data_IF_557443383172
#
_entry.id   IF_557443383172
#
_cell.length_a   1.000
_cell.length_b   1.000
_cell.length_c   1.000
_cell.angle_alpha   90.00
_cell.angle_beta   90.00
_cell.angle_gamma   90.00
#
_symmetry.space_group_name_H-M   'P 1'
#
loop_
_entity.id
_entity.type
_entity.pdbx_description
1 polymer ?
#
# COMPACT_ATOMS: atom_id res chain seq x y z
N UNK A 1 15.91 14.85 -1.10
CA UNK A 1 16.61 13.44 -1.18
C UNK A 1 16.78 12.88 0.21
N UNK A 2 16.13 11.79 0.67
CA UNK A 2 16.10 10.86 1.53
C UNK A 2 17.81 10.18 1.88
N UNK A 3 18.57 10.58 3.10
CA UNK A 3 19.69 9.76 2.27
C UNK A 3 19.88 8.53 2.76
N UNK A 4 20.43 7.73 1.36
CA UNK A 4 20.33 6.73 0.96
C UNK A 4 20.79 5.81 2.23
N UNK A 5 20.24 5.23 3.44
CA UNK A 5 20.28 4.46 4.39
C UNK A 5 20.35 2.74 3.47
N UNK A 6 21.16 1.86 3.75
CA UNK A 6 20.82 0.70 3.39
C UNK A 6 20.74 0.08 4.64
N UNK A 7 19.13 -0.60 4.83
CA UNK A 7 18.88 -0.99 6.25
C UNK A 7 19.30 -2.45 5.63
N UNK A 8 20.36 -3.10 6.89
CA UNK A 8 20.93 -4.35 7.45
C UNK A 8 20.46 -4.94 8.42
N UNK A 9 20.31 -3.78 9.09
CA UNK A 9 19.70 -4.51 11.05
C UNK A 9 19.18 -3.93 11.25
N UNK A 10 18.16 -4.14 12.28
CA UNK A 10 17.64 -3.30 13.25
C UNK A 10 17.51 -3.57 14.99
N UNK A 11 17.33 -3.41 15.52
CA UNK A 11 17.79 -3.36 16.90
C UNK A 11 18.72 -4.76 17.21
N UNK A 12 19.52 -4.75 16.61
CA UNK A 12 20.44 -6.02 17.01
C UNK A 12 20.17 -7.56 16.04
N UNK A 13 19.33 -6.78 15.05
CA UNK A 13 18.81 -7.82 13.85
C UNK A 13 18.95 -7.71 12.95
N UNK A 14 19.50 -8.73 12.19
CA UNK A 14 19.78 -8.81 10.57
C UNK A 14 18.31 -8.58 9.91
N UNK A 15 18.53 -7.62 8.86
CA UNK A 15 17.48 -7.92 7.84
C UNK A 15 17.98 -7.97 6.41
N UNK A 16 18.08 -9.38 5.90
CA UNK A 16 18.25 -9.59 4.42
C UNK A 16 17.25 -9.59 3.40
N UNK A 17 16.05 -9.45 3.51
CA UNK A 17 15.24 -9.63 2.17
C UNK A 17 14.47 -8.41 2.67
N UNK A 18 14.65 -7.57 1.11
CA UNK A 18 14.71 -6.34 0.70
C UNK A 18 13.25 -5.90 1.09
N UNK A 19 11.71 -7.26 1.20
CA UNK A 19 10.14 -6.36 1.74
C UNK A 19 10.64 -5.84 3.12
N UNK A 20 11.31 -6.18 3.97
CA UNK A 20 11.80 -6.22 5.09
C UNK A 20 12.05 -4.63 5.53
N UNK A 21 13.13 -4.44 4.76
CA UNK A 21 14.18 -3.37 4.46
C UNK A 21 13.37 -2.47 4.00
N UNK A 22 12.01 -2.51 2.74
CA UNK A 22 11.31 -1.40 2.82
C UNK A 22 10.12 -1.29 3.52
N UNK A 23 9.85 -2.59 4.67
CA UNK A 23 8.95 -2.29 5.73
C UNK A 23 9.54 -1.09 7.09
N UNK A 24 10.88 -1.63 7.26
CA UNK A 24 11.14 -0.32 7.80
C UNK A 24 11.75 1.13 7.82
N UNK A 25 12.24 1.05 5.96
CA UNK A 25 12.45 2.67 5.46
C UNK A 25 11.22 3.40 5.23
N UNK A 26 10.06 2.83 4.97
CA UNK A 26 9.03 3.64 5.08
C UNK A 26 8.73 3.93 6.56
N UNK A 27 8.53 3.39 7.37
CA UNK A 27 8.50 3.59 9.01
C UNK A 27 9.30 5.01 9.48
N UNK A 28 10.43 4.95 9.17
CA UNK A 28 11.64 6.21 8.89
C UNK A 28 11.28 7.31 8.66
N UNK A 29 10.75 6.94 7.20
CA UNK A 29 10.55 8.43 6.82
C UNK A 29 9.42 8.79 6.87
N UNK A 30 8.37 7.97 7.21
CA UNK A 30 7.24 8.54 7.52
C UNK A 30 7.41 9.13 8.93
N UNK A 31 8.08 8.80 10.01
CA UNK A 31 8.72 9.51 11.35
C UNK A 31 9.33 10.78 10.53
N UNK A 32 10.36 10.77 10.34
CA UNK A 32 11.30 12.11 9.86
C UNK A 32 10.02 12.88 9.00
N UNK A 33 9.55 13.17 7.93
CA UNK A 33 9.06 13.74 7.35
C UNK A 33 7.68 13.76 7.53
N UNK A 34 6.65 13.17 7.60
CA UNK A 34 5.18 12.68 7.42
C UNK A 34 4.57 12.62 6.03
N UNK A 35 3.43 12.26 5.75
CA UNK A 35 3.36 12.16 4.16
C UNK A 35 2.39 11.07 4.61
N UNK A 36 2.47 10.93 2.94
CA UNK A 36 1.76 9.58 3.03
C UNK A 36 2.68 8.65 1.94
N UNK A 37 3.00 7.16 2.50
CA UNK A 37 3.61 5.96 1.88
C UNK A 37 2.40 5.50 0.91
N UNK A 38 3.05 4.77 -0.05
CA UNK A 38 2.20 3.60 -1.22
C UNK A 38 2.57 2.75 -1.39
N UNK A 39 3.09 1.94 -1.15
CA UNK A 39 3.87 0.11 -2.06
C UNK A 39 3.76 1.16 -3.33
N UNK A 40 5.18 0.95 -4.46
CA UNK A 40 4.67 0.77 -5.34
C UNK A 40 3.68 0.36 -6.70
N UNK A 41 3.28 -0.84 -6.01
CA UNK A 41 1.53 -1.33 -6.75
C UNK A 41 0.79 -1.18 -6.23
N UNK A 42 0.78 0.27 -5.56
CA UNK A 42 -0.78 0.67 -4.96
C UNK A 42 -1.36 1.62 -6.31
N UNK A 43 -2.53 1.85 -6.87
CA UNK A 43 -3.26 2.15 -8.05
C UNK A 43 -4.22 2.98 -6.41
N UNK A 44 -4.24 4.87 -6.76
CA UNK A 44 -5.26 5.68 -6.03
C UNK A 44 -6.04 5.89 -6.97
N UNK A 45 -7.41 6.11 -6.76
CA UNK A 45 -8.59 5.78 -7.15
C UNK A 45 -9.40 7.29 -6.84
N UNK A 46 -9.57 7.62 -5.64
CA UNK A 46 -9.87 8.94 -5.09
C UNK A 46 -8.64 9.86 -3.83
N UNK A 47 -9.02 11.11 -4.08
CA UNK A 47 -8.41 12.13 -3.05
C UNK A 47 -8.05 11.53 -1.72
N UNK A 48 -6.87 11.61 -1.01
CA UNK A 48 -6.99 10.86 0.14
C UNK A 48 -7.29 12.23 1.12
N UNK A 49 -7.12 13.58 0.78
CA UNK A 49 -7.59 15.14 1.89
C UNK A 49 -9.07 14.47 2.90
N UNK A 50 -9.84 14.03 2.59
CA UNK A 50 -10.90 13.49 3.24
C UNK A 50 -10.07 12.94 4.91
N UNK A 51 -9.35 12.23 4.74
CA UNK A 51 -8.54 10.78 5.50
C UNK A 51 -7.40 11.78 6.54
N UNK A 52 -6.78 13.20 5.51
CA UNK A 52 -5.76 13.51 6.42
C UNK A 52 -6.17 14.26 8.09
N UNK A 53 -7.11 14.90 8.43
CA UNK A 53 -7.78 14.87 9.74
C UNK A 53 -8.80 14.06 10.21
N UNK A 54 -8.16 12.70 10.12
CA UNK A 54 -8.95 11.89 10.83
C UNK A 54 -8.30 11.57 11.99
N UNK A 55 -7.49 11.38 12.18
CA UNK A 55 -5.88 11.06 13.03
C UNK A 55 -4.41 11.12 12.30
N UNK A 56 -3.87 11.39 13.16
CA UNK A 56 -2.30 11.38 13.09
C UNK A 56 -1.35 9.99 12.48
N UNK A 57 -2.21 8.99 11.91
CA UNK A 57 -2.09 8.10 11.68
C UNK A 57 -3.37 7.64 10.87
N UNK A 58 -3.38 6.84 9.90
CA UNK A 58 -4.79 6.55 8.98
C UNK A 58 -3.99 5.03 8.04
N UNK A 59 -4.37 3.97 8.55
CA UNK A 59 -3.96 2.85 7.92
C UNK A 59 -5.43 2.22 7.26
N UNK A 60 -5.28 0.99 7.00
CA UNK A 60 -6.44 0.22 6.78
C UNK A 60 -6.24 -1.71 7.17
N UNK A 61 -7.44 -1.46 7.57
CA UNK A 61 -7.60 -3.13 7.54
C UNK A 61 -7.30 -4.06 6.36
N UNK A 62 -6.25 -5.21 6.07
CA UNK A 62 -5.87 -5.89 4.90
C UNK A 62 -7.18 -6.90 4.29
N UNK A 63 -7.45 -7.48 5.79
CA UNK A 63 -8.94 -8.16 5.54
C UNK A 63 -9.74 -8.50 6.97
N UNK A 64 -10.69 -9.47 7.15
CA UNK A 64 -11.56 -9.37 8.20
C UNK A 64 -10.47 -9.58 9.59
N UNK A 65 -10.88 -9.04 10.75
CA UNK A 65 -10.08 -9.32 12.02
C UNK A 65 -8.99 -7.99 12.42
N UNK A 66 -7.81 -8.56 13.09
CA UNK A 66 -6.60 -7.56 13.73
C UNK A 66 -6.18 -7.54 12.48
N UNK A 67 -5.95 -7.41 11.44
CA UNK A 67 -5.00 -7.51 10.35
C UNK A 67 -5.20 -6.23 9.57
N UNK A 68 -3.69 -5.22 9.65
CA UNK A 68 -3.70 -3.64 9.54
C UNK A 68 -2.55 -3.61 8.32
N UNK A 69 -2.71 -3.43 7.28
CA UNK A 69 -1.45 -3.53 6.11
C UNK A 69 -0.92 -2.31 5.82
N UNK A 70 0.69 -2.32 6.50
CA UNK A 70 1.37 -1.02 5.94
C UNK A 70 1.80 -0.84 4.41
N UNK A 71 1.04 -1.04 3.37
CA UNK A 71 0.98 -0.51 2.16
C UNK A 71 0.72 0.72 1.77
N UNK A 72 -0.06 0.92 2.66
CA UNK A 72 -0.66 2.46 2.77
C UNK A 72 -0.59 3.35 3.63
N UNK A 73 -0.18 4.28 4.32
CA UNK A 73 0.08 5.08 5.39
C UNK A 73 0.16 6.48 5.10
N UNK A 74 -0.85 7.17 5.92
CA UNK A 74 -0.93 8.33 5.68
C UNK A 74 -0.61 8.95 7.00
N UNK A 75 0.21 9.66 7.37
CA UNK A 75 0.85 10.07 8.81
C UNK A 75 1.18 11.50 8.69
N UNK A 76 1.47 12.14 10.11
CA UNK A 76 1.71 13.29 10.28
C UNK A 76 2.93 13.07 10.76
N UNK A 77 4.00 13.92 10.27
CA UNK A 77 5.91 13.85 11.31
C UNK A 77 5.62 13.33 12.70
N UNK A 78 6.28 12.49 13.20
CA UNK A 78 6.92 12.56 14.62
C UNK A 78 5.60 11.97 15.65
N UNK A 79 4.38 11.05 14.52
CA UNK A 79 3.37 10.56 15.02
C UNK A 79 3.19 9.37 15.87
N UNK A 80 3.00 9.15 17.42
CA UNK A 80 2.78 8.83 18.12
C UNK A 80 2.92 7.02 17.91
N UNK A 81 1.68 6.38 17.28
CA UNK A 81 1.56 5.27 16.78
C UNK A 81 2.65 4.88 16.13
N UNK A 82 3.50 5.56 15.28
CA UNK A 82 4.68 5.36 13.62
C UNK A 82 5.60 4.83 14.84
N UNK A 83 6.00 5.84 15.99
CA UNK A 83 7.26 5.74 17.03
C UNK A 83 6.98 4.15 17.83
N UNK A 84 5.61 3.57 18.17
CA UNK A 84 5.38 2.74 18.76
C UNK A 84 5.95 1.58 18.09
N UNK A 85 5.49 1.93 16.43
CA UNK A 85 5.58 0.76 15.53
C UNK A 85 6.63 0.25 15.10
N UNK A 86 7.73 1.33 15.30
CA UNK A 86 9.31 0.94 14.69
C UNK A 86 9.83 0.16 15.68
N UNK A 87 9.61 1.01 17.02
CA UNK A 87 10.29 0.42 18.81
C UNK A 87 9.86 -1.42 18.91
N UNK A 88 8.45 -1.52 18.29
CA UNK A 88 8.05 -2.77 18.16
C UNK A 88 8.81 -3.63 17.52
N UNK A 89 9.70 -3.34 16.01
CA UNK A 89 10.26 -3.56 15.57
C UNK A 89 11.83 -4.68 16.46
N UNK A 90 11.76 -4.15 17.66
CA UNK A 90 12.66 -4.96 18.89
C UNK A 90 11.58 -6.46 19.11
N UNK A 91 10.82 -6.78 18.54
CA UNK A 91 10.15 -8.19 18.43
C UNK A 91 10.36 -8.67 16.68
N UNK A 92 11.84 -8.02 15.53
CA UNK A 92 11.67 -8.76 14.59
C UNK A 92 11.81 -9.96 14.05
N UNK A 93 11.24 -10.35 13.09
CA UNK A 93 11.53 -11.81 13.10
C UNK A 93 11.88 -11.84 11.72
N UNK A 94 13.12 -11.90 11.09
CA UNK A 94 13.45 -12.09 9.15
C UNK A 94 12.54 -12.96 8.88
N UNK A 95 12.00 -14.08 9.35
CA UNK A 95 12.07 -15.21 8.48
C UNK A 95 9.69 -15.33 9.03
N UNK A 96 9.53 -14.39 9.22
CA UNK A 96 7.91 -14.01 9.24
C UNK A 96 7.55 -12.91 8.20
N UNK A 97 7.24 -13.51 7.26
CA UNK A 97 6.65 -12.54 6.28
C UNK A 97 6.26 -11.60 6.32
N UNK A 98 5.05 -11.43 7.20
CA UNK A 98 3.93 -10.78 7.52
C UNK A 98 3.61 -10.25 8.75
N UNK A 99 4.44 -10.74 9.72
CA UNK A 99 4.27 -10.45 11.34
C UNK A 99 4.28 -8.86 11.12
N UNK A 100 5.51 -8.34 10.86
CA UNK A 100 6.05 -6.75 10.89
C UNK A 100 5.32 -5.85 9.87
N UNK A 101 5.06 -6.54 8.72
CA UNK A 101 3.92 -5.37 8.01
C UNK A 101 2.95 -5.73 8.19
N UNK A 102 1.71 -6.33 9.02
CA UNK A 102 0.53 -6.62 8.47
C UNK A 102 0.56 -6.93 9.96
N UNK A 103 0.37 -8.02 10.84
CA UNK A 103 0.22 -8.57 11.98
C UNK A 103 0.24 -7.36 13.40
N UNK A 104 1.44 -7.10 13.18
CA UNK A 104 2.13 -6.58 14.57
C UNK A 104 1.14 -4.79 14.29
N UNK A 105 1.69 -4.02 13.31
CA UNK A 105 0.17 -3.09 13.43
C UNK A 105 -1.11 -3.14 13.47
N UNK A 106 -1.72 -4.23 13.32
CA UNK A 106 -3.25 -4.72 13.77
C UNK A 106 -3.27 -5.01 15.43
N UNK A 107 -1.55 -5.47 15.65
CA UNK A 107 -1.93 -5.71 17.39
C UNK A 107 -1.78 -4.07 18.20
N UNK A 108 -1.06 -3.84 17.92
CA UNK A 108 -0.70 -2.15 18.21
C UNK A 108 -1.79 -1.60 18.15
N UNK A 109 -2.98 -1.28 17.07
CA UNK A 109 -4.37 -1.07 16.48
C UNK A 109 -5.13 -1.01 17.92
N UNK A 110 -4.76 -2.12 18.22
CA UNK A 110 -5.86 -2.59 19.23
C UNK A 110 -5.77 -2.23 20.45
N UNK A 111 -4.54 -2.18 20.87
CA UNK A 111 -3.31 -1.91 22.26
C UNK A 111 -4.07 -0.24 22.03
N UNK A 112 -3.55 0.50 20.74
CA UNK A 112 -3.60 2.06 21.27
C UNK A 112 -4.81 2.87 20.09
N UNK A 113 -5.63 2.39 20.38
CA UNK A 113 -7.17 2.57 19.15
C UNK A 113 -7.10 3.88 19.13
N UNK A 114 -6.77 4.89 19.78
CA UNK A 114 -6.57 6.06 19.88
C UNK A 114 -5.51 7.12 18.88
N UNK A 115 -4.33 6.23 18.85
CA UNK A 115 -3.20 6.66 18.22
C UNK A 115 -3.34 6.56 16.97
N UNK A 116 -4.27 6.04 16.00
CA UNK A 116 -4.36 5.45 14.70
C UNK A 116 -5.86 5.56 14.39
N UNK A 117 -6.00 6.04 12.83
CA UNK A 117 -7.87 5.27 12.08
C UNK A 117 -7.39 4.55 11.29
N UNK A 118 -8.08 3.17 11.64
CA UNK A 118 -8.00 2.37 11.01
C UNK A 118 -9.32 1.94 10.25
N UNK A 119 -9.27 2.23 8.68
CA UNK A 119 -10.49 2.65 7.99
C UNK A 119 -10.75 0.96 7.45
N UNK A 120 -11.83 1.00 7.08
CA UNK A 120 -12.48 -0.81 6.61
C UNK A 120 -11.24 -1.15 5.03
N UNK A 121 -11.58 -2.63 4.99
CA UNK A 121 -10.66 -3.21 4.16
C UNK A 121 -11.17 -2.62 2.49
N UNK A 122 -11.82 -2.30 2.41
CA UNK A 122 -12.44 -1.64 0.95
C UNK A 122 -11.77 -0.18 0.40
N UNK A 123 -11.33 0.64 1.76
CA UNK A 123 -10.28 1.55 1.42
C UNK A 123 -9.28 1.69 0.72
N UNK A 124 -8.63 0.10 0.68
CA UNK A 124 -7.44 0.68 0.01
C UNK A 124 -6.84 -1.04 -0.71
N UNK A 125 -7.60 -2.23 0.31
CA UNK A 125 -7.18 -3.31 -0.05
C UNK A 125 -8.56 -4.22 -1.08
N UNK A 126 -9.44 -3.95 -0.92
CA UNK A 126 -10.44 -4.53 -2.32
C UNK A 126 -10.03 -4.04 -3.27
N UNK A 127 -10.52 -4.54 -4.53
CA UNK A 127 -10.16 -6.15 -4.30
C UNK A 127 -9.31 -6.69 -3.61
N UNK A 128 -8.81 -8.24 -2.63
CA UNK A 128 -8.28 -8.76 -1.95
C UNK A 128 -7.43 -9.41 -2.58
N UNK A 129 -6.22 -9.97 -1.99
CA UNK A 129 -5.14 -10.68 -2.64
C UNK A 129 -5.40 -12.22 -3.29
N UNK A 130 -6.36 -12.70 -3.03
CA UNK A 130 -7.89 -13.86 -2.88
C UNK A 130 -8.78 -13.41 -3.92
N UNK A 131 -8.69 -12.35 -4.15
CA UNK A 131 -9.62 -11.97 -5.03
C UNK A 131 -9.34 -11.73 -6.67
N UNK A 132 -8.49 -12.63 -7.47
CA UNK A 132 -7.49 -11.90 -8.53
C UNK A 132 -8.63 -11.78 -9.69
N UNK A 133 -9.81 -12.80 -9.51
CA UNK A 133 -10.57 -12.43 -10.58
C UNK A 133 -11.13 -11.31 -10.71
N UNK A 134 -11.83 -10.80 -9.32
CA UNK A 134 -12.71 -9.46 -9.43
C UNK A 134 -11.73 -8.53 -9.94
N UNK A 135 -10.13 -8.66 -10.01
CA UNK A 135 -9.54 -7.38 -10.54
C UNK A 135 -8.82 -7.53 -11.87
N UNK A 136 -8.77 -9.03 -12.35
CA UNK A 136 -8.08 -8.92 -13.95
C UNK A 136 -8.86 -9.52 -14.72
N UNK A 137 -9.93 -10.14 -14.30
CA UNK A 137 -10.75 -11.16 -15.40
C UNK A 137 -12.02 -10.98 -15.58
N UNK A 138 -12.87 -10.26 -14.05
CA UNK A 138 -14.58 -9.75 -14.49
C UNK A 138 -14.46 -8.09 -14.58
N UNK A 139 -15.60 -7.37 -14.94
CA UNK A 139 -15.41 -6.32 -15.08
C UNK A 139 -16.36 -5.86 -14.02
N UNK A 140 -16.99 -6.08 -13.55
CA UNK A 140 -18.19 -5.67 -12.72
C UNK A 140 -18.04 -5.53 -11.00
N UNK A 141 -16.77 -5.18 -10.66
CA UNK A 141 -16.41 -4.99 -9.25
C UNK A 141 -16.75 -3.60 -9.03
N UNK A 142 -17.65 -2.90 -8.31
CA UNK A 142 -17.24 -1.52 -8.18
C UNK A 142 -17.04 -0.92 -6.85
N UNK A 143 -15.73 -0.18 -7.56
CA UNK A 143 -14.44 0.67 -6.76
C UNK A 143 -15.18 1.78 -6.58
N UNK A 144 -16.30 2.13 -6.67
CA UNK A 144 -16.30 3.76 -6.18
C UNK A 144 -16.34 3.88 -4.82
N UNK A 145 -16.10 2.93 -3.52
CA UNK A 145 -16.18 3.07 -2.36
C UNK A 145 -14.21 3.19 -2.47
N UNK A 146 -13.63 2.89 -2.97
CA UNK A 146 -12.26 2.77 -2.81
C UNK A 146 -11.10 4.72 -2.64
N UNK A 147 -10.20 4.48 -1.45
CA UNK A 147 -9.34 4.95 -2.14
C UNK A 147 -8.31 5.19 -2.98
N UNK A 148 -7.76 3.55 -2.95
CA UNK A 148 -6.65 3.03 -3.11
C UNK A 148 -7.51 1.48 -3.55
N UNK A 149 -6.26 0.93 -4.49
CA UNK A 149 -6.15 -0.32 -4.64
C UNK A 149 -5.13 -1.08 -4.40
N UNK A 150 -4.57 -1.37 -3.94
CA UNK A 150 -3.24 -2.98 -3.42
C UNK A 150 -3.36 -3.80 -4.77
N UNK A 151 -2.48 -3.92 -5.46
CA UNK A 151 -2.43 -4.72 -6.68
C UNK A 151 -1.94 -5.93 -6.82
N UNK A 152 -1.32 -6.23 -5.45
CA UNK A 152 -0.31 -7.64 -5.28
C UNK A 152 0.13 -8.57 -6.47
N UNK A 153 0.94 -7.49 -6.42
CA UNK A 153 2.07 -8.02 -8.02
C UNK A 153 3.00 -8.92 -7.53
N UNK A 154 3.64 -9.21 -6.42
CA UNK A 154 4.40 -10.04 -6.17
C UNK A 154 3.35 -11.61 -5.89
N UNK A 155 2.07 -11.84 -5.20
CA UNK A 155 1.68 -12.70 -5.56
C UNK A 155 0.51 -13.40 -6.36
N UNK A 156 0.29 -12.07 -7.58
CA UNK A 156 0.58 -12.91 -8.49
C UNK A 156 1.60 -12.66 -10.08
N UNK A 157 2.54 -13.06 -9.61
CA UNK A 157 3.59 -13.47 -9.96
C UNK A 157 4.31 -12.48 -11.22
N UNK A 158 3.70 -11.18 -10.92
CA UNK A 158 4.09 -10.22 -11.85
C UNK A 158 3.36 -10.12 -13.38
N UNK A 159 2.40 -11.53 -13.11
CA UNK A 159 1.65 -11.79 -14.38
C UNK A 159 1.39 -10.70 -15.18
N UNK A 160 0.73 -9.34 -14.48
CA UNK A 160 -0.31 -8.29 -14.98
C UNK A 160 0.60 -6.99 -15.40
N UNK A 161 1.62 -6.62 -13.79
CA UNK A 161 2.09 -5.17 -14.24
C UNK A 161 3.48 -5.64 -15.14
N UNK A 162 4.41 -6.98 -15.23
CA UNK A 162 5.05 -6.96 -16.28
C UNK A 162 4.64 -6.70 -17.56
N UNK A 163 3.56 -6.77 -18.39
CA UNK A 163 2.77 -6.39 -19.56
C UNK A 163 2.25 -5.01 -19.56
N UNK A 164 2.22 -4.33 -17.96
CA UNK A 164 1.03 -3.09 -18.85
C UNK A 164 2.01 -2.02 -19.35
N UNK A 165 0.92 -1.79 -20.96
CA UNK A 165 1.25 -0.69 -21.88
C UNK A 165 0.05 0.12 -21.44
N UNK A 166 0.21 1.41 -22.11
CA UNK A 166 -0.86 2.49 -21.99
C UNK A 166 -1.70 1.72 -23.28
N UNK A 167 -1.48 1.02 -24.05
CA UNK A 167 -2.89 0.22 -24.93
C UNK A 167 -3.71 -0.89 -24.24
N UNK A 168 -3.00 -1.59 -23.29
CA UNK A 168 -3.37 -2.23 -22.23
C UNK A 168 -4.17 -2.03 -21.47
N UNK A 169 -3.83 -0.95 -20.78
CA UNK A 169 -4.70 -0.02 -20.16
C UNK A 169 -5.51 0.95 -20.82
N UNK A 170 -5.33 0.98 -21.98
CA UNK A 170 -7.03 1.94 -22.69
C UNK A 170 -7.91 0.77 -22.96
N UNK A 171 -7.37 -0.76 -23.30
CA UNK A 171 -8.12 -1.78 -24.05
C UNK A 171 -9.12 -2.52 -23.52
N UNK A 172 -8.19 -2.92 -21.78
CA UNK A 172 -8.46 -3.96 -20.85
C UNK A 172 -9.64 -3.79 -20.80
N UNK A 173 -10.64 -5.28 -20.53
CA UNK A 173 -12.40 -4.91 -19.99
C UNK A 173 -12.47 -5.94 -18.98
N UNK A 174 -11.72 -5.52 -18.25
CA UNK A 174 -11.78 -5.85 -16.77
C UNK A 174 -11.73 -4.48 -15.45
N UNK A 175 -11.79 -5.02 -14.35
CA UNK A 175 -11.98 -3.98 -13.26
C UNK A 175 -10.70 -3.37 -13.24
N UNK A 176 -9.35 -3.91 -13.47
CA UNK A 176 -8.12 -3.26 -13.46
C UNK A 176 -8.36 -2.36 -14.64
N UNK A 177 -8.51 -2.33 -15.99
CA UNK A 177 -8.48 -2.07 -16.74
C UNK A 177 -9.26 -0.34 -16.71
N UNK A 178 -10.49 -0.88 -15.82
CA UNK A 178 -11.43 0.25 -15.50
C UNK A 178 -10.65 1.37 -14.38
N UNK A 179 -10.31 0.50 -13.59
CA UNK A 179 -9.48 1.05 -12.74
C UNK A 179 -8.05 2.09 -13.01
N UNK A 180 -7.26 2.15 -13.86
CA UNK A 180 -6.25 2.52 -14.92
C UNK A 180 -6.88 3.47 -15.76
N UNK A 181 -7.92 3.48 -16.37
CA UNK A 181 -8.11 4.29 -17.08
C UNK A 181 -9.25 5.55 -15.90
N UNK A 182 -9.42 5.27 -14.89
CA UNK A 182 -10.03 6.38 -13.71
C UNK A 182 -9.22 7.01 -13.60
N UNK A 183 -8.06 6.51 -12.82
CA UNK A 183 -6.80 7.14 -12.31
C UNK A 183 -5.96 8.04 -12.70
N UNK A 184 -5.63 7.30 -14.13
CA UNK A 184 -4.86 8.34 -14.73
C UNK A 184 -5.43 9.05 -16.04
N UNK A 185 -6.48 8.53 -16.46
CA UNK A 185 -7.59 9.48 -17.64
C UNK A 185 -6.85 8.96 -18.82
N UNK A 186 -7.99 8.61 -19.85
CA UNK A 186 -8.25 8.34 -21.07
C UNK A 186 -7.17 9.09 -21.90
N UNK A 187 -7.13 10.40 -21.66
CA UNK A 187 -5.92 11.89 -22.39
C UNK A 187 -4.55 11.41 -22.27
N UNK A 188 -4.21 11.27 -21.00
CA UNK A 188 -3.00 11.11 -20.64
C UNK A 188 -2.25 9.28 -20.99
N UNK A 189 -3.17 8.39 -21.06
CA UNK A 189 -3.13 6.74 -21.79
C UNK A 189 -2.68 7.24 -23.31
N UNK A 190 -3.79 7.53 -24.09
CA UNK A 190 -3.36 8.09 -25.59
C UNK A 190 -2.06 8.88 -25.47
N UNK A 191 -1.40 10.22 -24.96
CA UNK A 191 -0.45 10.64 -24.71
C UNK A 191 0.58 9.93 -24.77
N UNK A 192 0.31 9.04 -23.76
CA UNK A 192 1.29 7.91 -22.90
C UNK A 192 2.19 7.03 -24.26
N UNK A 193 0.69 5.94 -24.91
CA UNK A 193 0.84 5.39 -26.43
C UNK A 193 1.54 6.23 -27.14
N UNK A 194 1.24 7.31 -27.63
CA UNK A 194 2.16 8.24 -28.54
C UNK A 194 3.54 8.35 -28.81
N UNK A 195 3.87 8.67 -27.04
CA UNK A 195 5.48 8.83 -26.77
C UNK A 195 6.45 7.22 -26.97
N UNK A 196 5.18 6.58 -26.25
CA UNK A 196 6.07 5.08 -26.16
C UNK A 196 6.13 4.60 -27.56
N UNK A 197 5.42 4.79 -28.94
CA UNK A 197 5.43 5.04 -29.67
C UNK A 197 6.23 4.81 -31.11
N UNK A 198 7.02 6.50 -30.55
CA UNK A 198 7.77 7.52 -31.50
C UNK A 198 9.34 6.95 -31.29
#
# INVERSE_FOLDING_TARGET
>A
MIKKRQVKEIFNKSVDHHAHRGDIMRLEVLIEYGGIYLDSDVLTLRSFDPLLNLNDVIMAHQDDGIIVCNAVILAKKDATFLKRFYDAYQSFNENCWDCHSVRLPGQLASIYPNDITVLPTNAFFRPSWNEKAALYASNNYDFTPNYACHLWNKINNHDYLSRLTPELALNANNTFGRMLRHAIGNATLLKLKEFFNS
#
